data_IF_497763448884
#
_entry.id   IF_497763448884
#
_cell.length_a   1.000
_cell.length_b   1.000
_cell.length_c   1.000
_cell.angle_alpha   90.00
_cell.angle_beta   90.00
_cell.angle_gamma   90.00
#
_symmetry.space_group_name_H-M   'P 1'
#
loop_
_entity.id
_entity.type
_entity.pdbx_description
1 polymer ?
#
# COMPACT_ATOMS: atom_id res chain seq x y z
N UNK A 1 8.68 -4.69 14.19
CA UNK A 1 7.54 -5.44 14.59
C UNK A 1 6.74 -5.26 13.47
N UNK A 2 5.81 -6.03 12.78
CA UNK A 2 4.88 -5.73 11.74
C UNK A 2 3.59 -5.59 11.78
N UNK A 3 2.57 -4.82 11.27
CA UNK A 3 0.81 -5.16 11.49
C UNK A 3 0.67 -5.69 10.82
N UNK A 4 -0.58 -6.75 11.08
CA UNK A 4 -1.81 -7.40 10.69
C UNK A 4 -2.71 -6.82 9.83
N UNK A 5 -3.21 -6.81 8.71
CA UNK A 5 -4.59 -6.52 7.98
C UNK A 5 -5.78 -6.78 9.64
N UNK A 6 -6.88 -6.03 9.09
CA UNK A 6 -7.89 -6.23 9.61
C UNK A 6 -8.64 -4.46 9.93
N UNK A 7 -9.67 -4.43 10.52
CA UNK A 7 -10.61 -3.51 10.65
C UNK A 7 -10.32 -2.68 11.78
N UNK A 8 -10.70 -1.94 12.44
CA UNK A 8 -10.74 -1.00 13.59
C UNK A 8 -11.43 -2.00 14.65
N UNK A 9 -10.55 -2.35 15.97
CA UNK A 9 -10.64 -2.78 17.13
C UNK A 9 -12.19 -2.08 17.44
N UNK A 10 -12.98 -3.03 18.28
CA UNK A 10 -14.23 -2.94 19.21
C UNK A 10 -13.63 -1.97 20.62
N UNK A 11 -12.43 -2.32 21.06
CA UNK A 11 -12.10 -1.61 21.96
C UNK A 11 -10.84 -0.38 22.01
N UNK A 12 -11.34 0.72 21.42
CA UNK A 12 -10.86 1.78 20.60
C UNK A 12 -10.11 2.53 21.10
N UNK A 13 -10.64 2.48 22.62
CA UNK A 13 -9.59 3.46 23.80
C UNK A 13 -8.67 2.83 24.14
N UNK A 14 -8.37 1.88 23.98
CA UNK A 14 -7.23 0.89 24.10
C UNK A 14 -6.00 1.26 22.89
N UNK A 15 -6.67 1.99 21.77
CA UNK A 15 -5.42 2.14 20.66
C UNK A 15 -5.09 3.55 20.29
N UNK A 16 -4.23 3.56 19.84
CA UNK A 16 -3.51 4.83 19.35
C UNK A 16 -3.70 4.70 17.81
N UNK A 17 -4.04 5.82 17.53
CA UNK A 17 -4.24 5.99 15.38
C UNK A 17 -3.17 6.34 14.75
N UNK A 18 -2.65 6.14 14.04
CA UNK A 18 -1.20 6.61 13.03
C UNK A 18 -1.80 7.14 11.46
N UNK A 19 -1.82 7.86 10.68
CA UNK A 19 -1.64 7.79 8.80
C UNK A 19 -1.07 6.48 8.85
N UNK A 20 -1.70 5.49 7.48
CA UNK A 20 -0.77 5.01 7.16
C UNK A 20 0.03 5.11 5.77
N UNK A 21 1.16 5.37 6.30
CA UNK A 21 1.55 6.26 5.41
C UNK A 21 2.20 5.52 3.88
N UNK A 22 2.24 5.57 2.51
CA UNK A 22 2.57 4.76 1.41
C UNK A 22 4.17 5.18 1.24
N UNK A 23 4.61 4.27 1.85
CA UNK A 23 6.53 4.60 1.75
C UNK A 23 7.23 3.50 1.88
N UNK A 24 8.34 3.53 1.92
CA UNK A 24 9.44 2.31 2.36
C UNK A 24 9.77 2.70 3.83
N UNK A 25 9.52 1.41 4.41
CA UNK A 25 10.19 1.35 6.01
C UNK A 25 11.82 1.52 6.29
N UNK A 26 11.66 2.12 7.21
CA UNK A 26 13.55 2.16 7.23
C UNK A 26 13.53 2.34 8.52
N UNK A 27 14.44 2.11 9.83
CA UNK A 27 14.94 1.86 10.82
C UNK A 27 16.45 2.99 10.74
N UNK A 28 16.10 4.23 11.28
CA UNK A 28 17.61 4.88 11.68
C UNK A 28 17.86 4.88 12.84
N UNK A 29 19.43 4.33 12.67
CA UNK A 29 20.60 4.29 13.70
C UNK A 29 21.23 5.21 14.10
N UNK A 30 21.10 5.72 14.99
CA UNK A 30 22.21 7.04 15.53
C UNK A 30 23.17 6.28 16.30
N UNK A 31 24.48 6.40 16.17
CA UNK A 31 25.35 5.70 17.00
C UNK A 31 26.81 6.28 16.22
N UNK A 32 27.18 7.66 16.62
CA UNK A 32 28.63 8.39 16.46
C UNK A 32 28.14 8.71 15.13
N UNK A 33 27.14 8.30 13.95
CA UNK A 33 26.53 8.92 12.85
C UNK A 33 25.75 8.48 12.40
N UNK A 34 24.76 8.57 11.16
CA UNK A 34 24.07 7.67 11.00
C UNK A 34 23.89 6.60 10.02
N UNK A 35 23.31 6.35 10.02
CA UNK A 35 22.74 4.67 9.20
C UNK A 35 21.10 4.31 8.88
N UNK A 36 20.87 4.11 8.18
CA UNK A 36 19.91 3.86 7.54
C UNK A 36 19.35 2.32 6.90
N UNK A 37 18.63 1.36 7.28
CA UNK A 37 18.55 0.26 7.36
C UNK A 37 17.12 -0.12 6.94
N UNK A 38 16.59 -0.83 5.90
CA UNK A 38 15.42 -1.16 5.67
C UNK A 38 15.09 -2.60 5.86
N UNK A 39 14.16 -3.34 4.94
CA UNK A 39 13.94 -4.70 5.61
C UNK A 39 14.91 -5.60 5.04
N UNK A 40 14.98 -6.64 6.03
CA UNK A 40 16.10 -7.48 5.41
C UNK A 40 17.78 -6.81 5.48
N UNK A 41 17.97 -6.04 6.81
CA UNK A 41 19.06 -5.24 6.67
C UNK A 41 19.91 -4.80 5.32
N UNK A 42 19.12 -4.31 4.50
CA UNK A 42 19.34 -3.57 3.36
C UNK A 42 19.66 -1.92 4.14
N UNK A 43 20.94 -2.08 3.26
CA UNK A 43 21.34 -0.34 3.82
C UNK A 43 21.12 0.89 2.84
N UNK A 44 20.25 1.90 3.33
CA UNK A 44 19.52 2.87 2.70
C UNK A 44 20.12 4.65 2.63
N UNK A 45 21.64 4.25 3.58
CA UNK A 45 22.25 5.48 4.00
C UNK A 45 22.49 6.22 2.34
N UNK A 46 23.15 6.09 1.71
CA UNK A 46 23.50 6.34 0.79
C UNK A 46 22.28 6.91 -0.54
N UNK A 47 21.20 6.28 -0.12
CA UNK A 47 19.98 6.15 -0.90
C UNK A 47 19.44 7.89 -1.29
N UNK A 48 19.16 8.44 0.17
CA UNK A 48 18.31 9.14 1.09
C UNK A 48 19.02 10.07 1.86
N UNK A 49 20.29 10.77 1.46
CA UNK A 49 21.28 11.41 1.95
C UNK A 49 20.77 12.81 2.53
N UNK A 50 19.03 13.00 2.46
CA UNK A 50 18.53 14.20 3.07
C UNK A 50 17.95 13.77 4.53
N UNK A 51 17.61 12.82 4.61
CA UNK A 51 17.36 11.88 5.77
C UNK A 51 18.53 12.23 6.79
N UNK A 52 18.29 13.31 7.43
CA UNK A 52 19.90 13.22 8.46
C UNK A 52 19.14 14.65 9.79
N UNK A 53 20.10 15.03 10.41
CA UNK A 53 20.18 16.54 11.60
C UNK A 53 18.92 15.99 12.40
N UNK A 54 18.89 15.04 13.00
CA UNK A 54 18.05 14.40 14.07
C UNK A 54 18.66 15.00 15.38
N UNK A 55 19.53 15.61 15.60
CA UNK A 55 19.92 16.49 16.47
C UNK A 55 20.34 15.56 18.16
N UNK A 56 20.16 14.43 17.76
CA UNK A 56 20.20 13.38 18.75
C UNK A 56 21.39 12.46 18.77
N UNK A 57 22.42 11.88 19.43
CA UNK A 57 23.92 10.95 19.43
C UNK A 57 23.14 9.59 19.65
N UNK A 58 22.46 9.03 20.13
CA UNK A 58 22.02 7.71 20.62
C UNK A 58 20.95 7.41 20.47
N UNK A 59 20.29 6.99 19.50
CA UNK A 59 19.08 6.41 19.11
C UNK A 59 18.39 5.43 17.80
N UNK A 60 17.78 4.61 18.50
CA UNK A 60 17.08 3.65 16.98
C UNK A 60 15.67 4.04 17.06
N UNK A 61 15.45 4.47 15.88
CA UNK A 61 14.03 5.20 15.47
C UNK A 61 13.20 4.31 14.22
N UNK A 62 11.96 3.77 14.07
CA UNK A 62 11.53 2.95 13.55
C UNK A 62 10.41 3.99 12.41
N UNK A 63 10.56 3.99 11.40
CA UNK A 63 9.96 4.95 10.50
C UNK A 63 9.39 4.64 9.09
N UNK A 64 8.90 5.25 8.43
CA UNK A 64 8.40 5.50 6.85
C UNK A 64 9.26 6.44 6.06
N UNK A 65 10.41 6.06 5.28
CA UNK A 65 10.79 7.16 3.91
C UNK A 65 9.28 7.56 3.14
N UNK A 66 8.70 8.47 2.70
CA UNK A 66 7.94 8.94 1.58
C UNK A 66 8.16 10.11 1.35
N UNK A 67 7.65 10.22 -0.47
CA UNK A 67 8.21 11.26 -1.25
C UNK A 67 6.19 11.68 -0.92
N UNK A 68 6.73 12.93 -1.05
CA UNK A 68 5.22 13.67 -1.00
C UNK A 68 5.27 14.32 -2.11
N UNK A 69 3.98 14.42 -2.75
CA UNK A 69 3.21 14.85 -4.19
C UNK A 69 3.08 16.75 -3.61
N UNK A 70 2.32 17.45 -4.86
CA UNK A 70 2.42 18.99 -4.77
C UNK A 70 1.32 19.37 -3.81
N UNK A 71 0.59 18.56 -3.23
CA UNK A 71 -0.38 18.36 -2.10
C UNK A 71 -0.07 18.32 -0.80
N UNK A 72 1.17 17.47 -0.80
CA UNK A 72 1.42 17.30 0.65
C UNK A 72 1.15 15.82 0.92
N UNK A 73 0.67 14.72 -0.26
CA UNK A 73 0.40 13.42 -0.15
C UNK A 73 1.35 12.59 -0.28
N UNK A 74 1.52 11.46 0.26
CA UNK A 74 1.98 10.29 -0.17
C UNK A 74 2.06 9.84 -1.44
N UNK A 75 3.09 9.83 -2.27
CA UNK A 75 2.89 9.37 -3.19
C UNK A 75 4.16 7.95 -3.64
N UNK A 76 3.70 6.85 -3.56
CA UNK A 76 4.80 5.76 -3.56
C UNK A 76 5.23 5.41 -5.34
N UNK A 77 4.56 6.63 -6.42
CA UNK A 77 5.53 6.83 -7.67
C UNK A 77 6.62 7.29 -7.59
N UNK A 78 5.91 8.26 -7.10
CA UNK A 78 7.27 9.56 -6.63
C UNK A 78 8.95 9.21 -6.32
N UNK A 79 8.29 8.00 -4.93
CA UNK A 79 9.06 7.55 -4.24
C UNK A 79 10.06 6.17 -5.16
N UNK A 80 9.52 5.79 -6.54
CA UNK A 80 9.92 4.53 -6.92
C UNK A 80 11.00 5.16 -7.76
N UNK A 81 10.97 6.37 -8.45
CA UNK A 81 11.89 7.56 -9.00
C UNK A 81 12.99 6.95 -8.14
N UNK A 82 13.54 7.39 -6.86
CA UNK A 82 14.24 7.37 -5.66
C UNK A 82 14.67 5.40 -5.79
N UNK A 83 13.90 4.53 -5.57
CA UNK A 83 14.29 3.38 -4.46
C UNK A 83 15.39 2.76 -5.02
N UNK A 84 15.57 2.57 -6.58
CA UNK A 84 16.91 2.06 -7.27
C UNK A 84 17.90 2.70 -7.63
N UNK A 85 18.54 3.74 -6.48
CA UNK A 85 19.06 4.93 -6.86
C UNK A 85 20.70 5.06 -5.61
N UNK A 86 21.46 4.21 -5.63
CA UNK A 86 21.99 4.43 -4.58
C UNK A 86 23.03 5.04 -4.30
N UNK A 87 23.11 5.96 -5.23
CA UNK A 87 23.77 7.44 -4.93
C UNK A 87 22.64 8.58 -5.71
N UNK A 88 22.22 9.17 -5.58
CA UNK A 88 21.42 10.11 -6.15
C UNK A 88 21.76 11.03 -6.34
N UNK A 89 22.20 11.60 -7.90
CA UNK A 89 22.48 12.81 -8.07
C UNK A 89 21.30 14.24 -7.61
N UNK A 90 22.25 14.95 -7.72
CA UNK A 90 21.33 16.45 -6.66
C UNK A 90 20.33 16.43 -7.56
N UNK A 91 19.80 16.44 -8.81
CA UNK A 91 18.89 16.76 -9.76
C UNK A 91 17.43 15.86 -9.25
N UNK A 92 18.06 14.87 -8.96
CA UNK A 92 16.99 13.79 -8.70
C UNK A 92 16.33 13.54 -6.77
N UNK A 93 17.70 14.48 -6.25
CA UNK A 93 16.95 15.15 -4.67
C UNK A 93 16.04 15.90 -4.95
N UNK A 94 15.96 16.56 -5.70
CA UNK A 94 15.62 17.89 -6.17
C UNK A 94 13.39 17.36 -6.61
N UNK A 95 13.90 16.92 -7.85
CA UNK A 95 12.91 16.70 -8.23
C UNK A 95 12.36 15.45 -7.42
N UNK A 96 12.61 14.49 -6.86
CA UNK A 96 12.06 13.88 -5.74
C UNK A 96 12.10 13.80 -4.37
N UNK A 97 12.32 14.54 -3.63
CA UNK A 97 12.38 14.84 -2.37
C UNK A 97 11.84 13.92 -1.41
N UNK A 98 12.41 13.34 -0.93
CA UNK A 98 11.73 12.36 0.67
C UNK A 98 11.83 13.26 1.65
N UNK A 99 11.24 12.46 2.94
CA UNK A 99 10.84 12.73 4.41
C UNK A 99 10.78 11.68 5.09
N UNK A 100 11.64 11.75 6.08
CA UNK A 100 10.92 10.44 7.05
C UNK A 100 10.41 10.93 8.04
N UNK A 101 9.23 9.79 7.95
CA UNK A 101 8.14 9.87 9.27
C UNK A 101 8.00 8.80 10.44
N UNK A 102 8.97 9.31 11.62
CA UNK A 102 8.61 8.74 12.80
C UNK A 102 7.90 8.46 13.17
N UNK A 103 7.94 6.98 13.72
CA UNK A 103 6.35 6.38 14.27
C UNK A 103 6.73 5.25 15.92
N UNK A 104 8.06 5.36 16.03
CA UNK A 104 8.22 4.36 16.97
C UNK A 104 9.85 4.53 17.77
N UNK A 105 10.29 4.63 18.94
CA UNK A 105 11.44 4.44 19.61
C UNK A 105 12.04 3.35 20.32
N UNK A 106 12.73 2.70 19.65
CA UNK A 106 13.40 1.47 19.56
C UNK A 106 14.56 1.17 20.97
N UNK A 107 15.48 2.55 20.98
CA UNK A 107 16.43 2.28 21.79
C UNK A 107 16.44 4.05 22.34
N UNK A 108 17.22 4.46 22.95
CA UNK A 108 17.86 5.92 23.65
C UNK A 108 18.93 5.75 24.61
N UNK A 109 19.75 6.64 24.24
CA UNK A 109 21.12 6.77 25.28
C UNK A 109 21.40 5.77 26.26
N UNK A 110 21.28 4.75 25.64
CA UNK A 110 21.97 3.09 26.52
C UNK A 110 20.63 2.55 26.77
N UNK A 111 19.48 2.66 26.25
CA UNK A 111 18.35 1.91 26.98
C UNK A 111 17.29 1.63 25.75
N UNK A 112 17.24 0.36 26.03
CA UNK A 112 16.43 -0.87 24.74
C UNK A 112 14.90 -0.24 25.76
N UNK A 113 14.07 0.26 24.52
CA UNK A 113 12.66 0.65 25.14
C UNK A 113 11.77 -0.23 24.63
N UNK A 114 12.18 -1.85 23.92
CA UNK A 114 11.26 -2.68 23.41
C UNK A 114 10.66 -2.94 24.31
N UNK A 115 10.59 -3.50 25.71
CA UNK A 115 9.90 -3.56 26.77
C UNK A 115 8.61 -2.87 27.06
N UNK A 116 8.70 -1.62 26.99
CA UNK A 116 7.83 -0.30 26.96
C UNK A 116 6.44 -0.59 26.90
N UNK A 117 5.22 -0.14 27.18
CA UNK A 117 4.44 0.04 26.39
C UNK A 117 4.32 1.03 25.44
N UNK A 118 3.54 1.18 23.98
CA UNK A 118 3.84 2.17 22.63
C UNK A 118 3.64 3.04 23.36
N UNK A 119 2.27 3.51 24.11
CA UNK A 119 2.25 5.18 24.84
C UNK A 119 3.29 5.63 25.16
N UNK A 120 4.47 4.92 25.77
CA UNK A 120 5.51 5.46 26.82
C UNK A 120 6.32 5.56 25.36
N UNK A 121 6.99 4.68 24.72
CA UNK A 121 7.69 4.60 23.62
C UNK A 121 7.43 6.22 22.47
N UNK A 122 6.21 6.30 22.51
CA UNK A 122 5.66 7.22 21.46
C UNK A 122 5.64 9.27 22.64
N UNK A 123 5.99 8.66 23.74
CA UNK A 123 5.78 10.25 24.41
C UNK A 123 7.28 10.33 24.42
N UNK A 124 8.26 9.45 24.69
CA UNK A 124 9.43 9.95 24.42
C UNK A 124 10.00 10.20 22.82
N UNK A 125 9.16 9.57 22.14
CA UNK A 125 9.62 10.12 20.18
C UNK A 125 9.43 11.34 20.65
N UNK A 126 7.87 12.08 20.71
CA UNK A 126 7.56 13.37 20.65
C UNK A 126 8.63 14.17 21.49
N UNK A 127 9.19 14.01 22.46
CA UNK A 127 9.79 14.23 23.34
C UNK A 127 11.54 14.76 22.65
N UNK A 128 11.62 14.22 21.47
CA UNK A 128 12.94 14.61 20.80
C UNK A 128 12.60 15.37 19.80
N UNK A 129 11.48 16.32 19.88
CA UNK A 129 11.03 17.08 18.41
C UNK A 129 11.73 17.00 16.91
N UNK A 130 11.47 15.46 16.35
CA UNK A 130 12.17 15.11 15.31
C UNK A 130 11.50 15.00 14.05
N UNK A 131 10.38 15.45 14.62
CA UNK A 131 9.20 16.08 13.50
C UNK A 131 8.36 14.59 13.43
N UNK A 132 7.89 13.65 13.93
CA UNK A 132 7.24 12.58 14.39
C UNK A 132 5.70 13.20 13.94
N UNK A 133 4.94 12.37 13.61
CA UNK A 133 3.66 13.02 12.96
C UNK A 133 3.04 12.55 14.21
N UNK A 134 1.76 13.34 14.24
CA UNK A 134 0.99 12.69 15.59
C UNK A 134 0.37 11.76 15.38
N UNK A 135 -0.52 10.46 16.59
CA UNK A 135 -0.86 9.75 16.75
C UNK A 135 -2.51 10.33 17.28
N UNK A 136 -3.59 9.97 16.96
CA UNK A 136 -4.85 10.06 17.89
C UNK A 136 -5.37 9.09 18.49
N UNK A 137 -6.25 9.37 19.23
CA UNK A 137 -7.30 8.38 20.14
C UNK A 137 -7.74 7.52 19.34
N UNK A 138 -8.03 6.71 19.52
CA UNK A 138 -8.61 5.29 18.56
C UNK A 138 -9.97 5.43 18.42
N UNK A 139 -10.66 6.21 19.21
CA UNK A 139 -12.35 6.65 19.10
C UNK A 139 -12.03 8.02 18.45
N UNK A 140 -11.06 8.75 17.52
CA UNK A 140 -10.95 9.62 16.62
C UNK A 140 -11.59 9.12 15.32
N UNK A 141 -11.82 10.00 14.19
CA UNK A 141 -12.37 10.10 12.99
C UNK A 141 -10.71 10.24 12.17
N UNK A 142 -10.10 9.83 12.48
CA UNK A 142 -8.77 9.61 11.52
C UNK A 142 -8.93 8.76 10.41
N UNK A 143 -10.35 7.58 10.51
CA UNK A 143 -10.23 6.99 9.51
C UNK A 143 -10.90 7.67 8.15
N UNK A 144 -12.14 8.33 8.40
CA UNK A 144 -12.89 9.32 7.63
C UNK A 144 -11.69 10.28 7.04
N UNK A 145 -11.35 10.86 8.16
CA UNK A 145 -10.55 11.89 7.59
C UNK A 145 -9.15 11.27 6.39
N UNK A 146 -9.08 10.67 6.60
CA UNK A 146 -7.70 9.80 5.86
C UNK A 146 -8.52 9.47 4.22
N UNK A 147 -9.45 8.82 4.44
CA UNK A 147 -9.91 8.79 3.72
C UNK A 147 -10.44 9.48 2.83
N UNK A 148 -10.89 11.30 3.27
CA UNK A 148 -11.33 11.95 2.45
C UNK A 148 -10.10 12.70 1.92
N UNK A 149 -8.66 12.66 2.32
CA UNK A 149 -7.52 12.51 1.65
C UNK A 149 -7.02 11.68 0.78
N UNK A 150 -7.59 11.34 0.38
CA UNK A 150 -7.21 10.36 -0.49
C UNK A 150 -5.58 9.48 0.14
N UNK A 151 -5.83 9.06 1.55
CA UNK A 151 -4.94 8.55 1.84
C UNK A 151 -5.34 7.21 1.73
N UNK A 152 -3.82 5.73 2.22
CA UNK A 152 -3.90 4.68 2.57
C UNK A 152 -4.51 3.69 3.18
N UNK A 153 -4.84 4.92 4.39
CA UNK A 153 -5.56 4.03 5.49
C UNK A 153 -5.01 4.50 7.05
N UNK A 154 -5.15 3.59 8.15
CA UNK A 154 -4.97 3.90 9.16
C UNK A 154 -3.88 2.64 9.89
N UNK A 155 -3.10 2.88 10.65
CA UNK A 155 -2.40 1.59 11.43
C UNK A 155 -3.04 1.95 12.86
N UNK A 156 -3.67 1.02 13.70
CA UNK A 156 -4.27 1.30 15.03
C UNK A 156 -2.89 0.64 15.98
N UNK A 157 -2.31 1.04 16.71
CA UNK A 157 -1.42 0.61 17.33
C UNK A 157 -2.13 0.36 19.12
N UNK A 158 -1.70 -0.80 19.49
CA UNK A 158 -2.19 -0.89 20.72
C UNK A 158 -1.28 -0.40 21.63
N UNK A 159 -1.82 0.79 22.92
CA UNK A 159 -1.60 1.62 23.36
C UNK A 159 -0.48 0.89 24.65
N UNK A 160 -0.72 -0.43 25.39
CA UNK A 160 0.09 -0.72 26.33
C UNK A 160 0.77 -2.13 25.67
N UNK A 161 0.78 -2.23 24.44
CA UNK A 161 1.97 -3.34 23.57
C UNK A 161 3.34 -3.05 23.61
N UNK A 162 3.92 -3.83 24.06
CA UNK A 162 5.54 -3.55 23.53
C UNK A 162 5.94 -3.88 22.23
N UNK A 163 7.20 -3.45 21.98
CA UNK A 163 7.45 -3.53 20.70
C UNK A 163 8.01 -4.91 20.45
N UNK A 164 7.95 -5.90 19.56
CA UNK A 164 8.12 -6.99 18.94
C UNK A 164 9.18 -7.18 18.15
N UNK A 165 10.41 -7.19 17.94
CA UNK A 165 11.30 -7.07 16.64
C UNK A 165 10.68 -8.00 15.23
N UNK A 166 10.73 -7.94 13.71
CA UNK A 166 10.78 -9.24 12.90
C UNK A 166 9.37 -10.14 12.97
N UNK A 167 8.57 -9.72 13.66
CA UNK A 167 7.12 -10.20 14.28
C UNK A 167 6.00 -9.49 13.61
N UNK A 168 5.36 -10.08 12.87
CA UNK A 168 3.63 -9.79 12.71
C UNK A 168 2.86 -9.92 13.86
N UNK A 169 2.77 -8.93 14.58
CA UNK A 169 1.51 -8.83 15.73
C UNK A 169 -0.20 -8.38 15.56
N UNK A 170 -0.83 -8.88 16.45
CA UNK A 170 -2.23 -8.28 16.37
C UNK A 170 -2.11 -6.97 16.79
N UNK A 171 -1.16 -6.58 17.65
CA UNK A 171 -1.08 -5.28 18.86
C UNK A 171 -0.98 -3.78 17.41
N UNK A 172 -0.60 -4.13 16.14
CA UNK A 172 -0.85 -3.34 15.46
C UNK A 172 -1.67 -3.87 13.77
N UNK A 173 -2.44 -3.02 14.04
CA UNK A 173 -3.56 -3.59 12.90
C UNK A 173 -3.47 -2.11 11.74
N UNK A 174 -3.47 -2.78 10.72
CA UNK A 174 -3.18 -1.80 9.19
C UNK A 174 -4.94 -1.79 8.75
N UNK A 175 -5.14 -1.04 8.88
CA UNK A 175 -6.61 -0.57 8.30
C UNK A 175 -6.66 0.36 7.06
N UNK A 176 -7.09 -0.43 5.84
CA UNK A 176 -6.75 0.27 4.50
C UNK A 176 -8.34 0.72 3.95
N UNK A 177 -8.53 1.88 3.34
CA UNK A 177 -9.23 2.22 2.37
C UNK A 177 -9.72 1.40 1.46
N UNK A 178 -10.73 0.48 0.95
CA UNK A 178 -11.19 -0.22 0.25
C UNK A 178 -12.49 0.57 -0.45
N UNK A 179 -11.86 0.72 -2.05
CA UNK A 179 -13.44 1.28 -2.53
C UNK A 179 -13.36 0.05 -3.49
N UNK A 180 -14.47 0.05 -3.87
CA UNK A 180 -15.50 -0.97 -4.72
C UNK A 180 -16.04 -0.83 -6.01
N UNK A 181 -15.27 -1.25 -7.38
CA UNK A 181 -16.58 -0.57 -8.83
C UNK A 181 -15.90 -2.02 -9.33
N UNK A 182 -17.59 -1.56 -10.25
CA UNK A 182 -17.53 -2.27 -11.56
C UNK A 182 -16.67 -2.52 -12.20
N UNK A 183 -16.18 -3.76 -13.00
CA UNK A 183 -15.32 -3.46 -14.14
C UNK A 183 -15.90 -5.09 -15.30
N UNK A 184 -15.78 -4.24 -16.48
CA UNK A 184 -16.06 -5.24 -17.71
C UNK A 184 -14.63 -6.30 -17.75
N UNK A 185 -14.89 -7.48 -18.08
CA UNK A 185 -13.79 -8.43 -17.97
C UNK A 185 -14.03 -8.42 -19.48
N UNK A 186 -12.79 -8.18 -19.97
CA UNK A 186 -12.18 -8.29 -21.40
C UNK A 186 -11.33 -9.30 -21.73
N UNK A 187 -10.88 -10.16 -21.01
CA UNK A 187 -9.67 -11.11 -20.52
C UNK A 187 -9.52 -11.55 -19.99
N UNK A 188 -8.23 -12.39 -19.97
CA UNK A 188 -7.55 -12.88 -18.66
C UNK A 188 -5.92 -13.48 -19.50
N UNK A 189 -5.35 -13.65 -18.14
CA UNK A 189 -3.63 -13.74 -18.53
C UNK A 189 -3.73 -15.12 -17.96
N UNK A 190 -2.68 -15.92 -18.86
CA UNK A 190 -3.12 -17.40 -18.50
C UNK A 190 -2.21 -17.71 -16.83
N UNK A 191 -2.47 -18.71 -16.51
CA UNK A 191 -1.61 -19.27 -14.78
C UNK A 191 -0.39 -19.86 -15.80
N UNK A 192 0.64 -20.05 -14.07
CA UNK A 192 1.75 -20.64 -14.70
C UNK A 192 1.60 -21.70 -12.94
N UNK A 193 2.87 -22.30 -13.12
CA UNK A 193 2.62 -23.84 -12.05
C UNK A 193 0.96 -24.34 -11.75
N UNK A 194 0.48 -24.36 -10.56
CA UNK A 194 -0.30 -25.23 -10.42
C UNK A 194 -2.01 -24.23 -11.14
N UNK A 195 -1.66 -23.07 -11.78
CA UNK A 195 -3.01 -22.60 -12.56
C UNK A 195 -2.57 -22.50 -13.74
N UNK A 196 -1.48 -23.44 -14.24
CA UNK A 196 -1.16 -23.47 -15.29
C UNK A 196 -2.56 -24.07 -16.02
N UNK A 197 -2.95 -23.88 -17.65
CA UNK A 197 -4.18 -24.23 -18.19
C UNK A 197 -4.91 -23.68 -18.14
N UNK A 198 -5.07 -22.72 -16.77
CA UNK A 198 -6.24 -22.12 -16.61
C UNK A 198 -5.85 -20.30 -16.17
N UNK A 199 -6.66 -19.25 -15.62
CA UNK A 199 -6.69 -17.69 -15.14
C UNK A 199 -5.42 -18.05 -14.17
N UNK A 200 -4.51 -16.95 -14.53
CA UNK A 200 -3.66 -16.22 -13.63
C UNK A 200 -4.16 -15.53 -13.03
N UNK A 201 -4.85 -14.12 -14.19
CA UNK A 201 -5.65 -13.02 -13.58
C UNK A 201 -6.50 -12.36 -14.70
N UNK A 202 -7.47 -11.81 -14.10
CA UNK A 202 -8.55 -11.49 -14.97
C UNK A 202 -7.78 -10.10 -15.80
N UNK A 203 -8.31 -9.69 -16.87
CA UNK A 203 -7.92 -8.31 -17.30
C UNK A 203 -9.05 -7.43 -17.54
N UNK A 204 -8.97 -6.10 -16.67
CA UNK A 204 -10.97 -5.50 -16.27
C UNK A 204 -10.28 -4.30 -16.89
N UNK A 205 -11.57 -3.77 -17.27
CA UNK A 205 -11.68 -2.34 -18.48
C UNK A 205 -13.34 -1.55 -17.48
N UNK A 206 -12.74 -0.28 -18.05
CA UNK A 206 -14.59 0.44 -17.45
C UNK A 206 -14.86 1.10 -19.04
N UNK A 207 -15.60 1.58 -19.51
CA UNK A 207 -16.24 2.59 -20.70
C UNK A 207 -15.74 3.92 -19.92
N UNK A 208 -15.13 4.76 -21.45
CA UNK A 208 -15.17 5.98 -21.42
C UNK A 208 -15.56 6.57 -22.87
N UNK A 209 -14.86 7.75 -23.30
CA UNK A 209 -15.90 8.36 -24.58
C UNK A 209 -14.79 7.98 -25.30
N UNK A 210 -13.62 6.89 -24.89
CA UNK A 210 -13.20 6.40 -26.48
C UNK A 210 -13.37 4.32 -26.49
N UNK A 211 -14.07 3.97 -25.95
CA UNK A 211 -14.04 2.69 -25.34
C UNK A 211 -13.87 1.82 -24.61
N UNK A 212 -13.85 1.03 -24.59
CA UNK A 212 -13.48 -0.12 -23.37
C UNK A 212 -11.87 0.22 -23.15
N UNK A 213 -12.00 0.71 -22.21
CA UNK A 213 -10.15 1.08 -21.53
C UNK A 213 -9.53 0.47 -20.39
N UNK A 214 -8.76 -0.44 -20.69
CA UNK A 214 -8.39 -1.53 -19.72
C UNK A 214 -7.75 -0.12 -18.61
N UNK A 215 -7.98 -0.87 -17.00
CA UNK A 215 -7.96 -0.16 -15.65
C UNK A 215 -7.13 -1.54 -14.72
N UNK A 216 -6.16 -2.64 -15.29
CA UNK A 216 -5.92 -3.60 -14.51
C UNK A 216 -5.96 -4.78 -14.62
N UNK A 217 -5.29 -5.72 -13.82
CA UNK A 217 -5.60 -6.98 -13.88
C UNK A 217 -5.45 -7.58 -12.25
N UNK A 218 -6.36 -8.04 -11.71
CA UNK A 218 -6.81 -8.98 -10.35
C UNK A 218 -6.32 -10.50 -10.93
N UNK A 219 -5.43 -10.49 -9.84
CA UNK A 219 -5.10 -11.99 -9.35
C UNK A 219 -5.14 -12.40 -8.34
N UNK A 220 -6.21 -11.97 -6.75
CA UNK A 220 -6.12 -12.42 -6.26
C UNK A 220 -7.66 -12.06 -5.22
N UNK A 221 -8.65 -12.56 -4.80
CA UNK A 221 -9.72 -13.00 -4.42
C UNK A 221 -10.77 -14.08 -4.94
N UNK A 222 -9.75 -14.85 -5.44
CA UNK A 222 -10.31 -16.42 -6.13
C UNK A 222 -10.26 -17.40 -4.78
N UNK A 223 -10.84 -18.55 -5.07
CA UNK A 223 -10.72 -19.63 -4.66
C UNK A 223 -10.20 -20.17 -6.11
N UNK A 224 -9.53 -21.43 -5.93
CA UNK A 224 -9.38 -22.32 -7.11
C UNK A 224 -10.49 -22.76 -7.99
N UNK A 225 -11.60 -23.42 -7.17
CA UNK A 225 -13.17 -23.75 -7.59
C UNK A 225 -14.16 -22.50 -8.45
N UNK A 226 -13.78 -20.95 -7.89
CA UNK A 226 -14.13 -19.91 -8.68
C UNK A 226 -12.88 -20.00 -9.61
N UNK A 227 -11.98 -19.72 -9.71
CA UNK A 227 -10.99 -19.61 -11.10
C UNK A 227 -11.65 -20.88 -12.14
N UNK A 228 -11.81 -22.22 -11.86
CA UNK A 228 -12.39 -23.02 -12.72
C UNK A 228 -13.86 -22.71 -13.58
N UNK A 229 -14.63 -21.85 -12.65
CA UNK A 229 -16.10 -21.54 -12.91
C UNK A 229 -15.74 -20.77 -14.17
N UNK A 230 -15.08 -19.70 -13.72
CA UNK A 230 -15.03 -18.19 -14.10
C UNK A 230 -14.59 -18.72 -15.29
N UNK A 231 -13.52 -20.32 -15.42
CA UNK A 231 -12.65 -19.97 -16.94
C UNK A 231 -14.12 -20.61 -17.74
N UNK A 232 -14.81 -21.72 -17.43
CA UNK A 232 -15.77 -22.29 -17.97
C UNK A 232 -16.64 -21.09 -18.67
N UNK A 233 -16.89 -20.11 -17.66
CA UNK A 233 -17.88 -18.84 -18.49
C UNK A 233 -17.13 -18.12 -19.66
N UNK A 234 -15.88 -18.10 -19.43
CA UNK A 234 -14.73 -17.36 -20.14
C UNK A 234 -14.12 -17.16 -21.26
N UNK A 235 -14.35 -19.18 -21.73
CA UNK A 235 -13.56 -19.65 -22.62
C UNK A 235 -14.53 -19.79 -23.78
N UNK A 236 -15.85 -19.89 -23.87
CA UNK A 236 -16.90 -19.65 -25.01
C UNK A 236 -16.70 -18.30 -25.69
N UNK A 237 -16.53 -17.27 -24.98
CA UNK A 237 -16.38 -15.92 -24.97
C UNK A 237 -14.90 -15.31 -25.69
N UNK A 238 -14.03 -16.76 -26.12
CA UNK A 238 -12.61 -16.12 -26.63
C UNK A 238 -12.96 -15.48 -27.82
N UNK A 239 -12.11 -14.00 -28.10
CA UNK A 239 -12.16 -13.45 -29.32
C UNK A 239 -10.41 -13.33 -29.75
N UNK A 240 -10.15 -13.27 -31.13
CA UNK A 240 -8.96 -13.51 -31.29
C UNK A 240 -7.67 -11.58 -31.22
N UNK A 241 -8.73 -10.79 -30.69
CA UNK A 241 -8.09 -9.51 -30.81
C UNK A 241 -8.60 -8.72 -29.40
N UNK A 242 -7.50 -7.67 -28.74
CA UNK A 242 -8.16 -7.17 -27.71
C UNK A 242 -9.42 -5.86 -27.88
N UNK A 243 -10.35 -6.32 -26.90
CA UNK A 243 -10.83 -5.66 -26.85
C UNK A 243 -11.49 -4.29 -25.98
N UNK A 244 -10.00 -3.53 -26.02
CA UNK A 244 -9.74 -2.67 -25.53
C UNK A 244 -8.89 -1.82 -26.20
N UNK A 245 -9.67 -0.28 -26.11
CA UNK A 245 -8.92 0.56 -26.71
C UNK A 245 -7.58 1.16 -26.54
N UNK A 246 -6.53 1.13 -25.10
CA UNK A 246 -5.71 1.32 -25.03
C UNK A 246 -5.00 -0.05 -24.89
N UNK A 247 -3.30 0.30 -24.70
CA UNK A 247 -2.70 -0.88 -25.21
C UNK A 247 -2.43 -1.87 -23.25
N UNK A 248 -2.72 -3.22 -23.24
CA UNK A 248 -2.62 -4.24 -22.42
C UNK A 248 -1.67 -4.70 -22.12
N UNK A 249 -0.60 -4.88 -21.34
CA UNK A 249 0.52 -5.38 -20.90
C UNK A 249 0.32 -6.88 -21.07
N UNK A 250 2.15 -7.24 -21.37
CA UNK A 250 1.43 -8.89 -21.15
C UNK A 250 0.69 -9.83 -22.70
N UNK A 251 1.06 -11.16 -22.63
CA UNK A 251 0.12 -12.06 -23.62
C UNK A 251 -0.91 -12.45 -22.65
N UNK A 252 -2.00 -12.02 -23.56
CA UNK A 252 -3.23 -12.16 -22.64
C UNK A 252 -4.25 -13.22 -23.75
N UNK A 253 -5.35 -13.97 -23.33
CA UNK A 253 -6.31 -14.14 -23.90
C UNK A 253 -7.89 -13.06 -24.19
N UNK A 254 -8.05 -12.89 -24.63
CA UNK A 254 -8.98 -11.63 -25.11
C UNK A 254 -10.29 -12.45 -25.13
N UNK A 255 -11.35 -11.77 -24.62
CA UNK A 255 -12.87 -12.10 -24.34
C UNK A 255 -13.76 -11.37 -24.86
N UNK A 256 -14.84 -11.44 -25.28
CA UNK A 256 -16.12 -10.16 -25.72
C UNK A 256 -16.21 -9.69 -24.38
N UNK A 257 -16.70 -8.77 -24.03
CA UNK A 257 -16.03 -8.07 -22.97
C UNK A 257 -18.14 -8.30 -22.60
N UNK A 258 -18.80 -9.21 -22.40
CA UNK A 258 -19.85 -9.39 -22.02
C UNK A 258 -20.17 -9.43 -20.55
N UNK A 259 -18.81 -9.46 -19.63
CA UNK A 259 -19.19 -9.65 -17.91
C UNK A 259 -19.00 -8.70 -17.22
N UNK A 260 -19.88 -8.75 -16.39
CA UNK A 260 -19.25 -7.57 -15.78
C UNK A 260 -18.67 -8.41 -13.90
N UNK A 261 -17.92 -7.28 -12.98
CA UNK A 261 -17.45 -8.00 -11.87
C UNK A 261 -17.33 -7.21 -11.25
N UNK A 262 -16.93 -7.35 -9.63
CA UNK A 262 -17.06 -6.19 -8.67
C UNK A 262 -15.21 -6.41 -8.23
N UNK A 263 -14.77 -5.77 -8.27
CA UNK A 263 -13.51 -5.25 -7.26
C UNK A 263 -13.25 -4.78 -6.23
N UNK A 264 -12.77 -4.50 -5.24
CA UNK A 264 -12.12 -3.63 -3.99
C UNK A 264 -10.89 -3.49 -5.06
N UNK A 265 -10.28 -2.23 -4.15
CA UNK A 265 -9.30 -1.56 -4.56
C UNK A 265 -8.41 -0.11 -3.28
N UNK A 266 -7.41 -0.46 -3.80
CA UNK A 266 -7.18 1.21 -2.71
C UNK A 266 -7.05 2.30 -3.59
N UNK A 267 -6.79 2.37 -4.51
CA UNK A 267 -6.73 3.93 -4.76
C UNK A 267 -6.53 4.02 -7.18
N UNK A 268 -6.75 5.01 -7.27
CA UNK A 268 -5.92 4.73 -8.79
C UNK A 268 -4.87 5.34 -8.48
N UNK A 269 -4.68 4.64 -10.09
CA UNK A 269 -2.89 5.34 -9.81
C UNK A 269 -3.09 6.10 -11.13
N UNK A 270 -1.63 7.12 -11.10
CA UNK A 270 -1.71 8.35 -12.27
C UNK A 270 -1.69 7.92 -13.65
N UNK A 271 -1.55 6.74 -14.02
CA UNK A 271 -1.76 5.82 -15.36
C UNK A 271 -3.01 5.34 -15.49
N UNK A 272 -4.39 5.56 -14.71
CA UNK A 272 -5.28 5.55 -14.27
C UNK A 272 -5.57 3.57 -14.58
N UNK A 273 -5.04 3.22 -13.43
CA UNK A 273 -4.97 1.62 -13.11
C UNK A 273 -5.49 1.49 -11.59
N UNK A 274 -6.09 0.35 -10.98
CA UNK A 274 -6.80 0.05 -10.30
C UNK A 274 -5.35 -0.66 -9.28
N UNK A 275 -5.20 0.39 -8.18
CA UNK A 275 -4.03 -0.17 -7.83
C UNK A 275 -4.55 -1.38 -6.75
N UNK A 276 -3.76 -2.64 -6.38
CA UNK A 276 -3.96 -3.47 -6.04
C UNK A 276 -5.80 -3.89 -5.45
N UNK A 277 -5.94 -4.47 -6.70
CA UNK A 277 -7.06 -4.66 -7.03
C UNK A 277 -7.36 -6.30 -6.75
N UNK A 278 -8.95 -6.84 -5.79
CA UNK A 278 -9.24 -7.69 -4.96
C UNK A 278 -10.70 -7.92 -6.00
N UNK A 279 -10.76 -9.13 -6.23
CA UNK A 279 -12.02 -9.85 -6.98
C UNK A 279 -12.86 -10.28 -5.52
N UNK A 280 -14.18 -9.42 -6.03
CA UNK A 280 -15.37 -9.81 -5.11
C UNK A 280 -16.40 -10.52 -5.33
N UNK A 281 -16.38 -10.60 -6.75
CA UNK A 281 -17.63 -11.70 -7.66
C UNK A 281 -17.47 -11.31 -8.68
N UNK A 282 -18.64 -11.85 -9.64
CA UNK A 282 -19.43 -11.39 -10.67
C UNK A 282 -20.54 -10.47 -10.48
N UNK A 283 -21.16 -9.81 -11.24
CA UNK A 283 -22.29 -8.66 -11.09
C UNK A 283 -23.21 -8.88 -11.99
N UNK A 284 -24.01 -10.30 -12.14
CA UNK A 284 -25.39 -10.68 -13.37
C UNK A 284 -26.16 -9.74 -13.14
N UNK A 285 -26.22 -8.51 -12.20
CA UNK A 285 -27.49 -7.97 -11.92
C UNK A 285 -26.83 -5.94 -12.80
N UNK A 286 -25.75 -6.56 -13.52
CA UNK A 286 -25.79 -5.24 -14.69
C UNK A 286 -25.20 -5.35 -15.65
N UNK A 287 -24.99 -4.43 -16.79
CA UNK A 287 -24.58 -5.09 -17.89
C UNK A 287 -23.27 -4.10 -18.57
N UNK A 288 -22.47 -4.53 -19.41
CA UNK A 288 -21.24 -3.82 -19.29
C UNK A 288 -21.35 -1.99 -20.07
N UNK A 289 -22.68 -2.22 -20.36
CA UNK A 289 -22.58 -0.92 -20.95
C UNK A 289 -22.70 0.51 -19.49
N UNK A 290 -23.73 -0.09 -18.41
CA UNK A 290 -23.45 0.37 -17.34
C UNK A 290 -21.84 1.10 -16.23
N UNK A 291 -20.80 0.07 -17.17
CA UNK A 291 -19.59 0.22 -15.99
C UNK A 291 -18.84 1.51 -16.96
N UNK A 292 -19.10 2.75 -16.45
CA UNK A 292 -18.53 3.87 -16.83
C UNK A 292 -17.19 4.52 -16.03
N UNK A 293 -16.58 5.04 -16.41
CA UNK A 293 -15.51 5.56 -15.61
C UNK A 293 -15.81 6.91 -14.46
#
# INVERSE_FOLDING_TARGET
>A
MLAVPGELPSDRERYGLEVKWDGIRAIVHLDGGLRLTGRHGVEYTRRYPEISGFGIKNAIIDGEIVALDRRGRPSFVRLQHRMHLTDPEPVMLQLYPVTYMPFDLLYLDGIPLFDLPYRDRRALLDELDIGAPPYFPGESDLLSATSQQGLEGVIAKRLDSPYRPGTRSPWWIKVKHLSTRDVVIGGWKPGKGRRAGGIGSLVMGVFTDAGLTYVGHVGTGFTDALLDDLYRVLRPLEIPSSPFCNEVPWRNRWVRPDLVGEVAYTMWTDEQRLRHPVWRGLRPDKIPAEVWR
#
